data_IF_039756203759
#
_entry.id   IF_039756203759
#
_cell.length_a   1.000
_cell.length_b   1.000
_cell.length_c   1.000
_cell.angle_alpha   90.00
_cell.angle_beta   90.00
_cell.angle_gamma   90.00
#
_symmetry.space_group_name_H-M   'P 1'
#
loop_
_entity.id
_entity.type
_entity.pdbx_description
1 polymer ?
#
# COMPACT_ATOMS: atom_id res chain seq x y z
N UNK A 1 -16.36 -2.26 1.98
CA UNK A 1 -15.40 -1.48 1.90
C UNK A 1 -15.61 -0.07 1.81
N UNK A 2 -16.85 0.27 1.04
CA UNK A 2 -17.06 1.84 1.01
C UNK A 2 -17.30 2.32 1.78
N UNK A 3 -17.70 1.90 2.98
CA UNK A 3 -17.90 2.64 4.87
C UNK A 3 -16.66 3.05 4.96
N UNK A 4 -15.65 2.24 5.13
CA UNK A 4 -13.92 2.02 5.48
C UNK A 4 -13.67 3.18 4.71
N UNK A 5 -13.97 3.22 3.10
CA UNK A 5 -12.52 4.16 2.27
C UNK A 5 -13.70 5.65 1.87
N UNK A 6 -14.84 5.80 2.52
CA UNK A 6 -15.60 6.94 1.66
C UNK A 6 -14.96 8.25 2.84
N UNK A 7 -15.06 9.30 2.27
CA UNK A 7 -14.64 10.54 3.34
C UNK A 7 -14.91 11.70 2.56
N UNK A 8 -15.60 12.80 2.91
CA UNK A 8 -15.86 14.11 2.16
C UNK A 8 -14.43 14.92 1.83
N UNK A 9 -13.32 14.11 1.72
CA UNK A 9 -12.00 14.36 0.90
C UNK A 9 -11.33 13.16 0.37
N UNK A 10 -11.47 13.77 -1.17
CA UNK A 10 -10.94 12.21 -1.92
C UNK A 10 -9.47 12.56 -1.42
N UNK A 11 -8.55 12.92 -0.69
CA UNK A 11 -6.91 12.78 -0.17
C UNK A 11 -7.10 11.94 0.41
N UNK A 12 -7.91 11.97 1.62
CA UNK A 12 -8.83 11.21 2.80
C UNK A 12 -9.19 9.69 2.27
N UNK A 13 -9.81 9.49 1.46
CA UNK A 13 -10.21 7.84 0.52
C UNK A 13 -9.38 7.73 -0.07
N UNK A 14 -8.02 8.34 -0.92
CA UNK A 14 -7.11 7.46 -1.12
C UNK A 14 -6.33 7.07 -0.59
N UNK A 15 -5.74 8.02 0.94
CA UNK A 15 -5.26 7.30 1.74
C UNK A 15 -5.92 6.50 2.91
N UNK A 16 -6.91 6.08 2.96
CA UNK A 16 -7.50 4.65 3.34
C UNK A 16 -7.33 4.06 2.48
N UNK A 17 -7.30 3.82 1.09
CA UNK A 17 -7.30 2.98 0.09
C UNK A 17 -5.77 2.34 0.23
N UNK A 18 -4.86 3.49 0.23
CA UNK A 18 -3.42 2.80 0.85
C UNK A 18 -3.43 1.68 2.05
N UNK A 19 -3.98 2.44 3.31
CA UNK A 19 -4.14 1.79 4.03
C UNK A 19 -4.61 0.34 3.96
N UNK A 20 -6.04 0.05 3.49
CA UNK A 20 -6.48 -0.99 2.98
C UNK A 20 -5.61 -1.97 1.92
N UNK A 21 -4.92 -1.53 1.15
CA UNK A 21 -3.64 -2.08 0.54
C UNK A 21 -3.08 -2.62 1.42
N UNK A 22 -2.27 -1.61 2.02
CA UNK A 22 -0.88 -2.39 3.08
C UNK A 22 -1.68 -3.52 3.43
N UNK A 23 -3.08 -3.32 4.43
CA UNK A 23 -3.45 -4.93 5.17
C UNK A 23 -3.54 -5.96 3.84
N UNK A 24 -4.19 -5.80 2.83
CA UNK A 24 -4.54 -6.89 1.90
C UNK A 24 -2.84 -7.27 1.64
N UNK A 25 -2.01 -6.44 1.79
CA UNK A 25 -0.68 -6.94 1.20
C UNK A 25 0.06 -8.14 1.99
N UNK A 26 -0.15 -8.05 3.43
CA UNK A 26 0.34 -8.82 4.52
C UNK A 26 -0.52 -10.13 3.73
N UNK A 27 -1.57 -10.31 3.44
CA UNK A 27 -1.97 -11.70 3.47
C UNK A 27 -1.85 -12.20 1.85
N UNK A 28 -1.77 -11.03 0.77
CA UNK A 28 -1.38 -11.12 -0.68
C UNK A 28 -0.06 -10.60 -0.98
N UNK A 29 1.18 -10.96 -0.75
CA UNK A 29 2.51 -9.96 -1.05
C UNK A 29 2.83 -10.68 -2.46
N UNK A 30 2.17 -10.75 -3.66
CA UNK A 30 2.30 -10.58 -4.87
C UNK A 30 1.64 -9.16 -5.20
N UNK A 31 2.54 -8.30 -6.18
CA UNK A 31 1.83 -7.26 -6.65
C UNK A 31 0.92 -7.60 -7.46
N UNK A 32 1.08 -8.59 -8.53
CA UNK A 32 -0.25 -9.02 -9.53
C UNK A 32 -1.05 -9.44 -9.63
N UNK A 33 -1.03 -10.40 -8.30
CA UNK A 33 -2.25 -10.76 -8.10
C UNK A 33 -2.79 -9.89 -6.75
N UNK A 34 -2.23 -9.47 -6.11
CA UNK A 34 -2.94 -8.62 -5.63
C UNK A 34 -3.76 -7.45 -6.03
N UNK A 35 -2.56 -6.88 -7.42
CA UNK A 35 -3.71 -5.83 -8.55
C UNK A 35 -5.46 -6.74 -9.48
N UNK A 36 -4.68 -7.81 -9.44
CA UNK A 36 -5.48 -8.38 -10.07
C UNK A 36 -7.16 -8.99 -9.11
N UNK A 37 -6.50 -9.18 -7.59
CA UNK A 37 -8.36 -9.09 -6.62
C UNK A 37 -8.41 -7.94 -6.18
N UNK A 38 -7.69 -6.68 -6.08
CA UNK A 38 -8.09 -5.89 -5.66
C UNK A 38 -8.41 -4.33 -6.69
N UNK A 39 -7.73 -4.10 -7.72
CA UNK A 39 -7.98 -3.39 -8.94
C UNK A 39 -9.73 -2.88 -8.84
N UNK A 40 -10.37 -4.68 -9.46
CA UNK A 40 -11.35 -4.27 -10.04
C UNK A 40 -12.81 -3.54 -8.75
N UNK A 41 -12.54 -3.70 -7.77
CA UNK A 41 -12.86 -2.91 -6.60
C UNK A 41 -12.57 -1.86 -6.39
N UNK A 42 -11.56 -1.38 -6.16
CA UNK A 42 -10.89 -0.14 -6.15
C UNK A 42 -10.64 0.85 -7.15
N UNK A 43 -11.06 0.71 -8.34
CA UNK A 43 -11.32 1.64 -9.53
C UNK A 43 -12.80 1.99 -9.63
N UNK A 44 -14.04 0.91 -9.12
CA UNK A 44 -15.34 1.76 -9.04
C UNK A 44 -15.40 2.80 -7.59
N UNK A 45 -14.75 1.95 -6.55
CA UNK A 45 -14.72 3.11 -5.48
C UNK A 45 -13.83 4.57 -5.43
N UNK A 46 -13.15 4.56 -6.16
CA UNK A 46 -12.07 5.45 -6.54
C UNK A 46 -13.12 6.62 -7.50
N UNK A 47 -13.93 6.11 -8.43
CA UNK A 47 -15.01 6.66 -8.92
C UNK A 47 -15.85 7.63 -8.22
N UNK A 48 -15.81 6.00 -7.43
CA UNK A 48 -17.33 7.19 -6.09
C UNK A 48 -16.64 8.06 -5.45
N UNK A 49 -15.70 8.39 -4.95
CA UNK A 49 -15.19 8.78 -3.78
C UNK A 49 -14.10 9.87 -4.65
N UNK A 50 -14.57 10.08 -5.99
CA UNK A 50 -13.66 11.99 -6.49
C UNK A 50 -12.26 11.76 -6.92
N UNK A 51 -11.56 10.09 -6.17
CA UNK A 51 -10.07 9.39 -6.09
C UNK A 51 -10.10 8.93 -7.84
N UNK A 52 -9.19 9.58 -8.53
CA UNK A 52 -8.37 9.09 -9.77
C UNK A 52 -8.10 8.11 -9.67
N UNK A 53 -8.44 7.03 -10.86
CA UNK A 53 -8.00 5.77 -10.78
C UNK A 53 -6.56 5.57 -10.84
N UNK A 54 -5.73 6.78 -11.26
CA UNK A 54 -4.10 6.52 -10.84
C UNK A 54 -3.73 7.03 -9.65
N UNK A 55 -4.30 7.94 -8.79
CA UNK A 55 -4.17 7.64 -7.48
C UNK A 55 -4.78 6.59 -6.77
N UNK A 56 -6.06 6.22 -6.86
CA UNK A 56 -5.81 4.07 -6.73
C UNK A 56 -4.67 3.55 -6.68
N UNK A 57 -4.17 3.33 -8.15
CA UNK A 57 -3.18 2.40 -8.35
C UNK A 57 -1.72 3.01 -7.62
N UNK A 58 -1.70 4.25 -7.13
CA UNK A 58 -0.46 5.29 -6.39
C UNK A 58 -0.48 4.38 -4.91
N UNK A 59 -2.00 4.52 -4.64
CA UNK A 59 -2.10 3.69 -3.02
C UNK A 59 -2.19 2.48 -3.25
N UNK A 60 -2.32 1.54 -3.97
CA UNK A 60 -2.21 -0.30 -4.12
C UNK A 60 -0.48 0.01 -3.98
N UNK A 61 0.74 0.71 -5.32
CA UNK A 61 1.65 0.24 -5.18
C UNK A 61 2.90 0.85 -4.03
N UNK A 62 2.19 1.99 -3.16
CA UNK A 62 2.54 1.79 -2.11
C UNK A 62 2.46 1.01 -0.71
N UNK A 63 1.30 0.64 -0.94
CA UNK A 63 0.99 -0.36 0.26
C UNK A 63 2.09 -1.57 0.31
N UNK A 64 2.17 -1.63 -1.50
CA UNK A 64 3.41 -3.14 -1.90
C UNK A 64 4.77 -2.63 -0.83
N UNK A 65 5.07 -1.59 0.06
CA UNK A 65 6.32 -1.24 0.67
C UNK A 65 6.15 -1.97 2.03
N UNK A 66 5.45 -2.84 1.90
CA UNK A 66 5.40 -3.56 3.37
C UNK A 66 5.76 -5.31 3.05
N UNK A 67 6.24 -5.54 1.78
CA UNK A 67 6.72 -6.71 1.36
C UNK A 67 8.10 -6.96 2.36
N UNK A 68 8.94 -5.59 2.12
CA UNK A 68 10.14 -6.03 2.67
C UNK A 68 10.30 -6.33 4.33
N UNK A 69 8.85 -6.50 5.53
CA UNK A 69 8.94 -6.65 6.34
C UNK A 69 7.89 -8.01 6.40
N UNK A 70 7.38 -8.63 5.92
CA UNK A 70 6.32 -9.55 5.53
C UNK A 70 7.12 -10.44 5.86
N UNK A 71 7.00 -11.54 7.38
CA UNK A 71 7.59 -13.09 7.01
C UNK A 71 6.96 -13.92 6.37
N UNK A 72 5.90 -13.52 5.81
CA UNK A 72 5.28 -14.41 4.60
C UNK A 72 5.79 -14.77 3.19
N UNK A 73 6.07 -13.54 3.00
CA UNK A 73 7.23 -12.90 1.70
C UNK A 73 8.17 -13.84 1.32
N UNK A 74 8.18 -15.33 0.51
CA UNK A 74 9.17 -16.11 -0.06
C UNK A 74 10.67 -14.89 -0.33
N UNK A 75 10.23 -13.60 -1.56
CA UNK A 75 11.40 -13.03 -1.57
C UNK A 75 11.91 -12.21 -0.21
N UNK A 76 11.89 -11.73 0.30
CA UNK A 76 11.97 -11.08 1.83
C UNK A 76 13.05 -12.35 2.83
N UNK A 77 11.98 -13.56 2.75
CA UNK A 77 12.52 -14.81 3.84
C UNK A 77 14.07 -15.43 3.17
N UNK A 78 13.69 -15.16 1.90
CA UNK A 78 14.83 -15.74 0.86
C UNK A 78 16.08 -15.11 0.86
N UNK A 79 16.15 -13.86 0.80
CA UNK A 79 17.24 -12.90 0.61
C UNK A 79 17.59 -13.10 2.41
N UNK A 80 16.59 -12.80 3.29
CA UNK A 80 16.97 -13.02 4.76
C UNK A 80 17.91 -14.49 5.37
N UNK A 81 17.73 -15.36 4.35
CA UNK A 81 18.29 -16.79 4.97
C UNK A 81 19.64 -16.55 3.86
N UNK A 82 19.71 -16.13 2.84
CA UNK A 82 20.61 -15.90 2.41
C UNK A 82 22.11 -14.96 3.01
N UNK A 83 21.49 -14.22 3.53
CA UNK A 83 22.36 -13.04 4.49
C UNK A 83 22.43 -13.72 5.79
N UNK A 84 21.58 -14.81 6.41
CA UNK A 84 22.31 -15.55 7.49
C UNK A 84 21.70 -14.42 8.46
N UNK A 85 20.35 -13.75 8.46
CA UNK A 85 20.16 -12.57 9.25
C UNK A 85 18.79 -12.97 9.70
N UNK A 86 18.57 -13.10 10.99
CA UNK A 86 16.95 -13.52 11.73
C UNK A 86 15.91 -12.45 11.48
N UNK A 87 14.68 -13.04 11.08
CA UNK A 87 13.87 -12.15 10.78
C UNK A 87 13.37 -11.18 11.97
N UNK A 88 13.27 -11.39 12.52
CA UNK A 88 12.56 -10.83 14.19
C UNK A 88 14.12 -9.58 14.24
N UNK A 89 15.44 -9.94 13.72
CA UNK A 89 16.50 -8.88 13.81
C UNK A 89 16.29 -7.63 12.58
N UNK A 90 15.43 -8.48 11.52
CA UNK A 90 15.32 -7.56 10.69
C UNK A 90 14.48 -6.50 10.76
N UNK A 91 13.05 -7.07 11.15
CA UNK A 91 12.24 -6.72 11.10
C UNK A 91 12.16 -5.22 11.98
N UNK A 92 12.84 -5.22 13.41
CA UNK A 92 13.01 -4.30 14.10
C UNK A 92 14.20 -3.28 13.51
N UNK A 93 15.19 -3.78 13.06
CA UNK A 93 16.15 -3.09 11.86
C UNK A 93 15.07 -1.68 10.90
N UNK A 94 13.99 -2.69 10.11
CA UNK A 94 13.58 -2.25 8.98
C UNK A 94 12.50 -1.28 9.28
N UNK A 95 11.87 -1.46 10.31
CA UNK A 95 10.79 -0.76 11.14
C UNK A 95 10.82 0.82 10.88
N UNK A 96 11.61 1.58 11.52
CA UNK A 96 11.59 2.77 11.15
C UNK A 96 11.58 3.19 10.00
N UNK A 97 12.48 2.69 8.98
CA UNK A 97 12.30 2.64 7.51
C UNK A 97 10.74 2.74 6.92
N UNK A 98 10.22 1.59 7.58
CA UNK A 98 8.74 0.80 7.31
C UNK A 98 7.56 2.80 7.96
N UNK A 99 8.19 3.08 8.88
CA UNK A 99 7.57 4.16 9.29
C UNK A 99 7.64 5.19 8.84
N UNK A 100 8.70 5.29 8.15
CA UNK A 100 9.50 6.62 7.31
C UNK A 100 8.35 6.46 5.89
N UNK A 101 8.57 5.45 5.12
CA UNK A 101 7.72 4.95 3.72
C UNK A 101 5.97 5.20 3.87
N UNK A 102 5.83 4.88 5.07
CA UNK A 102 4.17 4.98 5.04
C UNK A 102 4.12 6.47 5.26
N UNK A 103 4.72 7.53 6.37
CA UNK A 103 4.41 8.89 6.23
C UNK A 103 5.00 9.59 5.03
N UNK A 104 5.99 9.01 3.82
CA UNK A 104 6.13 9.29 2.69
C UNK A 104 4.69 9.12 1.72
N UNK A 105 3.82 8.17 1.70
CA UNK A 105 2.94 7.75 1.16
C UNK A 105 1.99 7.94 1.22
N UNK A 106 1.51 8.74 2.72
CA UNK A 106 0.34 9.59 3.12
C UNK A 106 0.29 11.27 2.48
N UNK A 107 1.80 11.64 2.57
CA UNK A 107 1.93 12.86 1.85
C UNK A 107 2.00 12.52 -0.06
N UNK A 108 2.95 11.93 -0.51
CA UNK A 108 2.81 11.84 -1.64
C UNK A 108 1.69 11.22 -2.06
N UNK A 109 0.10 11.10 -1.78
CA UNK A 109 -0.68 10.94 -1.92
C UNK A 109 -1.58 12.86 -1.75
N UNK A 110 -0.84 13.28 -1.63
CA UNK A 110 -1.54 14.83 -1.54
C UNK A 110 -1.50 15.17 -2.82
N UNK A 111 0.06 15.33 -3.32
CA UNK A 111 0.16 16.18 -4.89
C UNK A 111 -0.81 15.50 -6.30
N UNK A 112 -1.11 14.44 -6.04
CA UNK A 112 -1.58 13.89 -7.17
C UNK A 112 -3.34 14.58 -7.76
N UNK A 113 -4.24 14.73 -6.17
CA UNK A 113 -5.51 15.42 -6.38
C UNK A 113 -5.38 16.94 -6.63
N UNK A 114 -4.24 17.47 -6.06
CA UNK A 114 -3.64 18.68 -6.35
C UNK A 114 -3.83 19.07 -7.71
N UNK A 115 -2.54 18.47 -8.41
CA UNK A 115 -2.56 18.76 -10.00
C UNK A 115 -3.58 17.84 -10.60
N UNK A 116 -5.12 17.74 -10.42
CA UNK A 116 -5.79 17.24 -10.82
C UNK A 116 -4.96 15.69 -11.77
N UNK A 117 -4.53 14.60 -11.17
CA UNK A 117 -4.12 13.04 -11.97
C UNK A 117 -5.18 12.69 -12.18
N UNK A 118 -5.15 12.40 -13.66
CA UNK A 118 -5.88 11.56 -14.32
C UNK A 118 -5.84 10.47 -14.23
#
# INVERSE_FOLDING_TARGET
>A
LSPLIQSSSPIFSAQKMFIVQAIINFFVHSGSGQAALTMPIMAPLADLTGVSRQTAILAFQFGEYTNIIIPTSAVTMGALSMARVPWEKWAKWVLPLMIGLFLLGFILLIPPFLINYQ
#
